data_IF_782214874320
#
_entry.id   IF_782214874320
#
_cell.length_a   1.000
_cell.length_b   1.000
_cell.length_c   1.000
_cell.angle_alpha   90.00
_cell.angle_beta   90.00
_cell.angle_gamma   90.00
#
_symmetry.space_group_name_H-M   'P 1'
#
loop_
_entity.id
_entity.type
_entity.pdbx_description
1 polymer ?
#
# COMPACT_ATOMS: atom_id res chain seq x y z
N UNK A 1 -4.53 -17.15 -29.58
CA UNK A 1 -4.71 -15.63 -29.37
C UNK A 1 -5.52 -14.94 -28.47
N UNK A 2 -4.78 -14.93 -27.15
CA UNK A 2 -5.66 -14.59 -25.89
C UNK A 2 -6.71 -13.33 -26.05
N UNK A 3 -8.17 -13.18 -25.75
CA UNK A 3 -8.98 -11.89 -25.67
C UNK A 3 -8.05 -10.78 -25.23
N UNK A 4 -8.19 -10.24 -25.73
CA UNK A 4 -7.08 -9.03 -25.04
C UNK A 4 -8.15 -8.18 -24.08
N UNK A 5 -9.67 -8.07 -24.08
CA UNK A 5 -10.89 -7.64 -23.29
C UNK A 5 -10.48 -8.27 -22.08
N UNK A 6 -9.74 -9.27 -22.15
CA UNK A 6 -9.69 -10.26 -20.71
C UNK A 6 -8.64 -9.81 -19.57
N UNK A 7 -7.98 -9.31 -20.39
CA UNK A 7 -6.05 -9.22 -19.78
C UNK A 7 -6.45 -7.98 -18.70
N UNK A 8 -7.15 -7.18 -18.77
CA UNK A 8 -7.37 -6.05 -18.06
C UNK A 8 -8.73 -5.64 -17.42
N UNK A 9 -9.44 -6.99 -17.00
CA UNK A 9 -10.93 -6.84 -16.56
C UNK A 9 -10.65 -6.53 -15.25
N UNK A 10 -11.16 -5.79 -14.93
CA UNK A 10 -11.34 -5.52 -12.81
C UNK A 10 -12.74 -6.61 -11.95
N UNK A 11 -13.56 -7.04 -13.05
CA UNK A 11 -14.48 -7.86 -12.62
C UNK A 11 -14.18 -9.43 -11.83
N UNK A 12 -13.30 -9.54 -11.20
CA UNK A 12 -12.60 -10.85 -10.77
C UNK A 12 -14.23 -11.40 -9.57
N UNK A 13 -14.40 -13.12 -9.73
CA UNK A 13 -15.24 -13.42 -8.80
C UNK A 13 -14.38 -13.48 -7.45
N UNK A 14 -16.13 -13.13 -6.53
CA UNK A 14 -15.53 -12.93 -5.17
C UNK A 14 -14.77 -14.22 -4.12
N UNK A 15 -13.94 -13.95 -3.53
CA UNK A 15 -13.23 -14.86 -2.79
C UNK A 15 -13.73 -15.40 -1.06
N UNK A 16 -14.73 -14.25 -1.32
CA UNK A 16 -15.61 -14.59 0.26
C UNK A 16 -15.38 -15.70 1.17
N UNK A 17 -15.92 -16.93 0.07
CA UNK A 17 -16.11 -18.13 1.08
C UNK A 17 -14.70 -18.95 0.63
N UNK A 18 -13.57 -18.51 0.25
CA UNK A 18 -12.25 -19.05 0.12
C UNK A 18 -11.21 -18.71 1.43
N UNK A 19 -11.37 -17.72 1.80
CA UNK A 19 -10.42 -17.06 2.99
C UNK A 19 -11.02 -16.71 4.17
N UNK A 20 -10.30 -16.83 5.09
CA UNK A 20 -11.16 -16.26 6.81
C UNK A 20 -12.11 -15.35 6.75
N UNK A 21 -12.92 -15.23 7.82
CA UNK A 21 -13.48 -14.04 7.48
C UNK A 21 -12.76 -12.66 8.35
N UNK A 22 -11.75 -12.80 8.51
CA UNK A 22 -10.63 -11.59 9.12
C UNK A 22 -9.92 -11.26 7.90
N UNK A 23 -9.30 -12.10 7.27
CA UNK A 23 -9.06 -11.83 6.02
C UNK A 23 -9.65 -11.00 5.52
N UNK A 24 -10.86 -11.42 5.23
CA UNK A 24 -11.93 -11.26 4.16
C UNK A 24 -12.66 -9.57 4.68
N UNK A 25 -12.46 -9.20 5.92
CA UNK A 25 -13.04 -7.92 6.47
C UNK A 25 -11.77 -7.26 6.39
N UNK A 26 -10.12 -7.91 6.66
CA UNK A 26 -9.34 -7.33 6.02
C UNK A 26 -9.31 -6.55 4.59
N UNK A 27 -9.92 -7.27 4.05
CA UNK A 27 -9.54 -6.84 2.13
C UNK A 27 -10.73 -5.40 1.96
N UNK A 28 -12.11 -5.87 2.99
CA UNK A 28 -12.93 -4.86 2.69
C UNK A 28 -12.55 -3.33 3.51
N UNK A 29 -11.46 -3.26 4.13
CA UNK A 29 -11.41 -1.96 4.69
C UNK A 29 -10.12 -1.86 3.97
N UNK A 30 -9.31 -2.24 3.84
CA UNK A 30 -8.22 -1.76 2.88
C UNK A 30 -8.48 -1.42 1.42
N UNK A 31 -9.55 -2.31 0.80
CA UNK A 31 -10.45 -1.77 -0.62
C UNK A 31 -10.96 0.02 0.14
N UNK A 32 -11.67 0.07 1.36
CA UNK A 32 -12.35 1.41 0.95
C UNK A 32 -11.35 2.06 1.66
N UNK A 33 -9.90 2.08 1.89
CA UNK A 33 -9.00 2.93 2.23
C UNK A 33 -8.65 3.80 0.68
N UNK A 34 -8.29 2.23 -0.05
CA UNK A 34 -7.49 2.82 -1.07
C UNK A 34 -8.19 3.59 -2.21
N UNK A 35 -10.13 3.65 -1.94
CA UNK A 35 -11.49 3.99 -2.42
C UNK A 35 -10.94 5.69 -1.73
N UNK A 36 -10.86 5.86 -0.29
CA UNK A 36 -10.85 6.85 0.31
C UNK A 36 -9.55 7.81 -0.06
N UNK A 37 -8.64 7.25 -0.38
CA UNK A 37 -7.56 7.66 -0.89
C UNK A 37 -7.43 8.47 -1.96
N UNK A 38 -8.63 7.46 -3.01
CA UNK A 38 -8.61 7.92 -4.47
C UNK A 38 -9.50 9.42 -4.16
N UNK A 39 -11.11 9.34 -3.07
CA UNK A 39 -11.74 10.30 -3.16
C UNK A 39 -11.46 11.69 -2.59
N UNK A 40 -10.33 11.69 -2.03
CA UNK A 40 -9.06 12.14 -0.77
C UNK A 40 -8.29 13.08 -2.56
N UNK A 41 -8.18 12.98 -3.19
CA UNK A 41 -7.25 13.22 -4.32
C UNK A 41 -5.88 13.15 -3.75
N UNK A 42 -5.52 12.34 -3.05
CA UNK A 42 -4.06 11.70 -2.61
C UNK A 42 -3.40 10.93 -3.68
N UNK A 43 -4.21 10.40 -4.54
CA UNK A 43 -3.71 9.50 -5.37
C UNK A 43 -2.56 9.47 -6.49
N UNK A 44 -1.32 8.94 -7.06
CA UNK A 44 -0.41 9.56 -7.81
C UNK A 44 -0.47 8.23 -8.92
N UNK A 45 -1.37 8.19 -10.09
CA UNK A 45 -1.68 7.16 -10.71
C UNK A 45 -1.67 6.02 -10.25
N UNK A 46 -0.85 4.73 -10.29
CA UNK A 46 -0.51 3.26 -10.13
C UNK A 46 0.24 3.17 -9.33
N UNK A 47 0.86 4.43 -8.70
CA UNK A 47 2.45 4.12 -8.50
C UNK A 47 2.12 4.08 -6.77
N UNK A 48 1.45 4.72 -5.99
CA UNK A 48 1.46 4.33 -4.49
C UNK A 48 0.96 3.13 -3.58
N UNK A 49 1.04 2.90 -2.56
CA UNK A 49 0.66 1.83 -2.16
C UNK A 49 0.29 2.01 -0.65
N UNK A 50 -0.82 0.80 -0.46
CA UNK A 50 -0.83 0.55 1.27
C UNK A 50 -0.57 -0.85 1.69
N UNK A 51 -0.01 -1.16 2.71
CA UNK A 51 -0.44 -2.59 2.95
C UNK A 51 -1.14 -2.89 4.15
N UNK A 52 -2.07 -3.90 4.29
CA UNK A 52 -2.54 -4.56 5.72
C UNK A 52 -2.33 -5.85 5.74
N UNK A 53 -2.01 -5.74 7.38
CA UNK A 53 -1.39 -6.90 7.82
C UNK A 53 -3.02 -7.80 7.90
N UNK A 54 -3.10 -9.13 7.59
CA UNK A 54 -4.22 -9.76 7.83
C UNK A 54 -4.15 -10.14 9.45
N UNK A 55 -5.10 -10.06 10.02
CA UNK A 55 -5.15 -10.53 11.79
C UNK A 55 -5.00 -11.64 12.00
N UNK A 56 -4.32 -11.66 12.87
CA UNK A 56 -3.76 -13.72 13.41
C UNK A 56 -2.90 -14.12 12.10
N UNK A 57 -2.05 -13.86 11.39
CA UNK A 57 -1.27 -13.88 10.11
C UNK A 57 0.16 -13.12 10.13
N UNK A 58 1.06 -13.47 9.99
CA UNK A 58 2.40 -12.43 9.19
C UNK A 58 1.96 -11.97 7.53
N UNK A 59 1.06 -12.48 7.08
CA UNK A 59 0.47 -11.93 5.75
C UNK A 59 0.14 -10.48 5.84
N UNK A 60 0.52 -9.94 4.39
CA UNK A 60 0.44 -8.58 4.15
C UNK A 60 -0.95 -8.72 2.38
N UNK A 61 -1.58 -7.37 2.92
CA UNK A 61 -2.75 -7.45 1.28
C UNK A 61 -2.06 -6.01 0.67
N UNK A 62 -2.38 -6.05 -0.55
CA UNK A 62 -1.75 -4.97 -1.04
C UNK A 62 -2.02 -5.09 -2.28
N UNK A 63 -2.53 -3.81 -2.87
CA UNK A 63 -3.00 -3.44 -4.66
C UNK A 63 -1.97 -4.18 -5.53
N UNK A 64 -3.02 -4.98 -7.03
CA UNK A 64 -1.88 -4.99 -8.10
C UNK A 64 -1.20 -3.86 -8.21
N UNK A 65 -0.32 -4.12 -9.23
CA UNK A 65 0.65 -2.82 -10.05
C UNK A 65 0.07 -2.97 -11.15
N UNK A 66 -0.87 -1.53 -11.67
CA UNK A 66 -1.76 -1.27 -12.76
C UNK A 66 -2.80 -0.99 -12.62
N UNK A 67 -3.41 -1.04 -11.61
CA UNK A 67 -5.07 -0.82 -10.93
C UNK A 67 -4.68 0.50 -10.57
N UNK A 68 -5.26 1.83 -10.49
CA UNK A 68 -5.75 2.93 -10.27
C UNK A 68 -6.62 3.20 -8.52
N UNK A 69 -6.39 3.73 -8.04
CA UNK A 69 -6.87 3.33 -6.67
C UNK A 69 -8.21 3.27 -6.55
N UNK A 70 -9.35 3.98 -7.71
CA UNK A 70 -10.74 4.00 -7.95
C UNK A 70 -11.03 2.66 -8.24
N UNK A 71 -9.94 1.68 -8.74
CA UNK A 71 -10.67 0.04 -8.88
C UNK A 71 -10.35 -0.70 -8.29
N UNK A 72 -9.86 -0.66 -7.38
CA UNK A 72 -9.29 -1.61 -5.88
C UNK A 72 -10.62 -1.91 -5.46
N UNK A 73 -10.87 -3.37 -5.23
CA UNK A 73 -11.71 -4.20 -4.90
C UNK A 73 -11.43 -5.16 -3.67
N UNK A 74 -12.01 -5.13 -2.87
CA UNK A 74 -11.44 -6.40 -1.62
C UNK A 74 -11.29 -7.79 -2.72
N UNK A 75 -11.53 -8.17 -4.01
CA UNK A 75 -11.16 -9.44 -4.53
C UNK A 75 -10.19 -9.29 -5.21
N UNK A 76 -9.72 -7.72 -5.75
CA UNK A 76 -8.63 -7.24 -6.75
C UNK A 76 -7.06 -7.34 -5.51
N UNK A 77 -7.39 -7.36 -4.16
CA UNK A 77 -5.98 -7.00 -3.85
C UNK A 77 -5.14 -8.77 -3.38
N UNK A 78 -3.95 -8.08 -3.16
CA UNK A 78 -2.84 -9.48 -3.55
C UNK A 78 -2.80 -10.04 -2.21
N UNK A 79 -2.31 -11.12 -1.70
CA UNK A 79 -1.78 -11.08 -0.48
C UNK A 79 -0.36 -11.86 -0.30
N UNK A 80 0.26 -11.11 0.57
CA UNK A 80 2.50 -11.44 0.15
C UNK A 80 2.33 -11.95 1.33
N UNK A 81 3.83 -12.25 1.45
CA UNK A 81 4.74 -12.29 2.80
C UNK A 81 5.51 -10.91 2.93
N UNK A 82 6.22 -10.83 3.76
CA UNK A 82 7.29 -9.37 4.29
C UNK A 82 8.27 -9.34 3.64
N UNK A 83 8.56 -10.28 3.23
CA UNK A 83 9.63 -10.43 1.74
C UNK A 83 8.88 -9.97 0.30
N UNK A 84 7.85 -9.74 0.38
CA UNK A 84 7.20 -9.10 -0.65
C UNK A 84 6.88 -10.82 -2.26
N UNK A 85 6.80 -11.77 -1.35
CA UNK A 85 6.55 -12.64 -2.59
C UNK A 85 5.04 -13.06 -2.73
N UNK A 86 4.44 -12.70 -3.49
CA UNK A 86 2.69 -13.09 -3.94
C UNK A 86 2.86 -14.43 -3.53
N UNK A 87 1.70 -14.73 -2.47
CA UNK A 87 1.19 -16.24 -1.84
C UNK A 87 -0.26 -15.76 -2.76
N UNK A 88 -0.90 -15.34 -3.29
CA UNK A 88 -2.08 -15.28 -3.69
C UNK A 88 -2.30 -14.04 -4.43
N UNK A 89 -2.92 -14.24 -5.65
CA UNK A 89 -3.59 -12.80 -6.04
C UNK A 89 -4.64 -13.42 -7.46
N UNK A 90 -5.87 -12.54 -7.78
CA UNK A 90 -6.26 -13.00 -8.80
C UNK A 90 -5.79 -13.30 -9.87
N UNK A 91 -6.30 -14.11 -10.81
CA UNK A 91 -5.97 -14.96 -12.10
C UNK A 91 -5.66 -13.54 -13.11
N UNK A 92 -4.54 -12.54 -13.02
CA UNK A 92 -4.16 -11.48 -14.29
C UNK A 92 -2.77 -11.99 -14.59
N UNK A 93 -1.87 -11.01 -15.10
CA UNK A 93 -0.39 -10.54 -15.60
C UNK A 93 -0.24 -9.93 -14.18
N UNK A 94 -1.51 -8.78 -13.90
CA UNK A 94 -0.74 -7.77 -13.31
C UNK A 94 0.50 -8.48 -11.63
N UNK A 95 1.42 -7.91 -11.45
CA UNK A 95 2.04 -8.11 -10.11
C UNK A 95 1.94 -7.21 -9.27
N UNK A 96 2.96 -6.99 -7.92
CA UNK A 96 3.23 -5.82 -7.45
C UNK A 96 4.19 -5.23 -7.48
N UNK A 97 4.13 -3.96 -7.07
CA UNK A 97 5.05 -2.95 -7.25
C UNK A 97 5.94 -3.20 -6.41
N UNK A 98 7.27 -3.80 -6.63
CA UNK A 98 8.60 -3.74 -5.86
C UNK A 98 8.95 -2.80 -4.97
N UNK A 99 8.94 -1.57 -4.93
CA UNK A 99 9.19 -0.73 -4.11
C UNK A 99 8.08 -0.52 -2.98
N UNK A 100 6.84 -1.09 -2.92
CA UNK A 100 5.37 -0.84 -2.21
C UNK A 100 5.73 -2.17 -1.50
N UNK A 101 6.46 -3.07 -1.79
CA UNK A 101 7.24 -4.21 -0.33
C UNK A 101 8.40 -3.55 0.21
N UNK A 102 9.42 -3.29 -0.53
CA UNK A 102 10.69 -2.86 0.16
C UNK A 102 10.66 -2.07 0.96
N UNK A 103 9.81 -0.83 1.53
CA UNK A 103 9.51 0.08 2.29
C UNK A 103 8.74 -0.81 3.23
N UNK A 104 7.57 -1.25 2.96
CA UNK A 104 6.30 -1.67 4.10
C UNK A 104 6.67 -3.12 4.59
N UNK A 105 7.54 -3.76 3.87
CA UNK A 105 7.73 -5.42 4.17
C UNK A 105 9.08 -4.81 5.77
N UNK A 106 10.37 -3.80 5.37
CA UNK A 106 10.75 -3.05 6.33
C UNK A 106 9.97 -2.89 8.33
N UNK A 107 9.12 -2.27 7.79
CA UNK A 107 8.37 -1.38 8.45
C UNK A 107 7.73 -2.54 9.09
N UNK A 108 6.43 -3.77 8.69
CA UNK A 108 6.01 -4.64 9.05
C UNK A 108 7.05 -5.66 10.00
N UNK A 109 8.30 -5.36 9.42
CA UNK A 109 8.83 -6.99 10.18
C UNK A 109 9.51 -6.03 11.40
N UNK A 110 9.77 -4.91 11.16
CA UNK A 110 10.69 -4.11 12.56
C UNK A 110 9.65 -3.35 13.74
N UNK A 111 8.05 -3.49 13.19
CA UNK A 111 7.14 -3.19 14.21
C UNK A 111 5.72 -4.37 13.61
N UNK A 112 6.17 -5.23 14.65
CA UNK A 112 4.69 -6.14 14.36
C UNK A 112 3.73 -5.57 14.70
N UNK A 113 3.71 -4.77 15.31
CA UNK A 113 2.36 -3.53 16.11
C UNK A 113 1.56 -2.82 15.31
N UNK A 114 2.66 -2.54 13.93
CA UNK A 114 1.71 -2.21 12.91
C UNK A 114 1.12 -2.49 12.15
N UNK A 115 -0.53 -2.12 12.00
CA UNK A 115 -1.01 -3.30 11.59
C UNK A 115 -1.24 -2.85 9.74
N UNK A 116 -1.14 -1.73 9.92
CA UNK A 116 -1.12 -1.05 8.25
C UNK A 116 -0.25 0.31 7.82
N UNK A 117 0.17 0.32 6.61
CA UNK A 117 1.20 1.24 6.37
C UNK A 117 0.83 2.23 5.03
N UNK A 118 0.54 3.24 4.90
CA UNK A 118 0.05 3.80 4.05
C UNK A 118 1.49 4.89 3.62
N UNK A 119 1.55 4.89 2.22
CA UNK A 119 2.44 5.33 1.27
C UNK A 119 1.31 6.53 0.26
N UNK A 120 1.86 7.42 -0.03
CA UNK A 120 1.11 8.73 -0.95
C UNK A 120 2.02 10.19 -1.56
N UNK A 121 2.10 10.29 -2.52
CA UNK A 121 2.75 11.02 -3.11
C UNK A 121 1.77 12.54 -3.35
N UNK A 122 0.93 12.64 -2.50
CA UNK A 122 0.29 14.11 -2.56
C UNK A 122 1.37 15.10 -2.55
N UNK A 123 0.90 15.99 -3.90
CA UNK A 123 1.15 17.43 -3.87
C UNK A 123 1.81 18.15 -2.82
N UNK A 124 1.09 18.26 -1.63
CA UNK A 124 1.82 19.35 -0.37
C UNK A 124 2.24 18.39 0.31
N UNK A 125 2.80 16.88 0.22
CA UNK A 125 3.25 15.92 1.12
C UNK A 125 4.63 16.09 0.34
N UNK A 126 4.78 15.87 -0.80
CA UNK A 126 5.99 16.39 -1.23
C UNK A 126 6.70 17.54 -1.23
N UNK A 127 5.95 18.38 -1.28
CA UNK A 127 6.49 19.44 -1.30
C UNK A 127 7.18 20.00 0.07
N UNK A 128 6.43 19.45 1.10
CA UNK A 128 7.22 19.19 2.67
C UNK A 128 8.16 18.18 2.80
N UNK A 129 7.74 17.40 1.94
CA UNK A 129 9.26 16.52 2.55
C UNK A 129 10.29 16.54 1.63
N UNK A 130 10.43 17.81 0.53
CA UNK A 130 11.52 18.49 -0.08
C UNK A 130 12.11 19.47 0.39
N UNK A 131 11.20 19.93 1.42
CA UNK A 131 12.07 21.35 2.25
C UNK A 131 12.87 20.68 3.64
N UNK A 132 14.21 21.45 3.51
CA UNK A 132 15.09 21.57 4.76
C UNK A 132 14.41 21.62 6.15
N UNK A 133 13.57 22.31 6.39
CA UNK A 133 12.75 22.66 7.66
C UNK A 133 11.63 21.60 7.78
N UNK A 134 11.01 20.28 7.14
CA UNK A 134 10.53 19.35 6.96
C UNK A 134 9.07 20.15 7.15
N UNK A 135 7.89 19.51 8.31
CA UNK A 135 6.95 19.66 9.17
C UNK A 135 7.10 20.98 9.86
N UNK A 136 6.36 21.87 9.95
CA UNK A 136 7.10 22.98 10.95
C UNK A 136 5.54 23.21 12.04
N UNK A 137 5.64 23.11 13.31
CA UNK A 137 4.14 22.48 14.17
C UNK A 137 3.41 24.58 14.39
N UNK A 138 3.43 24.92 13.10
CA UNK A 138 2.85 25.90 12.98
C UNK A 138 1.52 26.37 13.25
N UNK A 139 0.26 25.22 13.30
CA UNK A 139 -0.75 25.13 13.25
C UNK A 139 -0.99 24.05 14.41
N UNK A 140 -2.60 24.20 15.04
CA UNK A 140 -2.89 23.09 15.59
C UNK A 140 -3.06 21.50 15.20
N UNK A 141 -3.47 21.38 13.86
CA UNK A 141 -2.99 20.12 12.69
C UNK A 141 -1.65 19.71 12.96
N UNK A 142 -0.99 20.74 12.97
CA UNK A 142 0.78 20.01 12.93
C UNK A 142 1.41 20.05 14.06
N UNK A 143 1.05 20.02 15.23
CA UNK A 143 1.19 19.90 16.12
C UNK A 143 0.73 18.83 16.92
N UNK A 144 0.06 18.24 16.23
CA UNK A 144 -0.17 16.66 16.92
C UNK A 144 0.97 15.78 16.32
N UNK A 145 1.44 16.12 15.40
CA UNK A 145 2.72 15.39 14.72
C UNK A 145 4.28 15.54 15.45
N UNK A 146 4.57 16.30 16.96
CA UNK A 146 5.31 17.03 17.31
C UNK A 146 6.04 15.51 18.07
N UNK A 147 6.91 15.01 17.72
CA UNK A 147 7.81 13.78 18.38
C UNK A 147 6.80 12.28 18.28
N UNK A 148 6.63 12.41 17.23
CA UNK A 148 5.73 11.59 16.01
C UNK A 148 6.37 11.65 14.19
N UNK A 149 7.62 12.23 14.18
CA UNK A 149 7.65 12.02 13.05
C UNK A 149 9.26 11.74 13.01
N UNK A 150 9.31 10.59 12.07
CA UNK A 150 10.43 9.95 11.61
C UNK A 150 10.94 11.13 9.98
N UNK A 151 12.31 11.53 9.32
CA UNK A 151 13.15 11.65 8.07
C UNK A 151 13.53 10.68 7.61
N UNK A 152 13.67 10.00 6.37
CA UNK A 152 14.56 9.33 5.75
C UNK A 152 14.49 10.49 4.56
N UNK A 153 16.14 10.09 4.14
CA UNK A 153 17.08 10.74 3.30
C UNK A 153 16.33 10.61 1.82
N UNK A 154 16.09 10.88 0.56
CA UNK A 154 15.81 10.25 -0.72
C UNK A 154 17.42 9.47 -1.12
N UNK A 155 17.10 8.52 -1.24
CA UNK A 155 18.35 7.63 -2.30
C UNK A 155 17.95 7.42 -3.31
N UNK A 156 16.49 7.43 -3.70
CA UNK A 156 16.20 7.27 -5.14
C UNK A 156 15.22 6.51 -5.01
N UNK A 157 14.76 5.68 -6.39
CA UNK A 157 13.76 4.52 -5.75
C UNK A 157 13.90 3.67 -4.69
N UNK A 158 12.93 3.12 -3.97
CA UNK A 158 13.46 2.11 -3.14
C UNK A 158 13.20 0.77 -3.49
N UNK A 159 14.26 0.67 -4.39
CA UNK A 159 14.37 -0.84 -5.28
C UNK A 159 15.05 -1.47 -4.48
N UNK A 160 16.00 -1.41 -3.93
CA UNK A 160 17.32 -1.79 -3.34
C UNK A 160 17.19 -2.30 -1.88
N UNK A 161 16.98 -3.54 -1.61
CA UNK A 161 17.25 -3.56 -0.40
C UNK A 161 17.93 -3.96 0.97
N UNK A 162 18.76 -3.12 0.27
CA UNK A 162 20.10 -2.36 1.55
C UNK A 162 19.38 -1.33 1.97
N UNK A 163 18.72 -0.30 1.59
CA UNK A 163 17.72 0.74 1.91
C UNK A 163 16.90 0.55 3.56
N UNK A 164 16.30 -1.01 3.28
CA UNK A 164 15.76 -1.23 4.73
C UNK A 164 16.21 -1.78 6.69
N UNK A 165 17.72 -1.46 5.80
CA UNK A 165 18.24 -1.21 7.01
C UNK A 165 18.62 0.16 7.92
N UNK A 166 18.45 1.04 7.54
CA UNK A 166 18.40 2.41 7.47
C UNK A 166 17.22 3.12 7.87
#
# INVERSE_FOLDING_TARGET
MGNIASRYSTGWPSIREQVSPEEWQARLDLAACYRLVDRYGMTDLIYNHITLRIPGTDHLLINLYGLLYKEITATSLARIDVEGNILWKPDTEYGINKSGYVIHGAIHTARPDVAAVIHTHTRAGMAVASMECGLLPLTQTTMRFVGHLGYHDYEGPAVDLAERER
#
